data_IF_918585631884
#
_entry.id   IF_918585631884
#
_cell.length_a   1.000
_cell.length_b   1.000
_cell.length_c   1.000
_cell.angle_alpha   90.00
_cell.angle_beta   90.00
_cell.angle_gamma   90.00
#
_symmetry.space_group_name_H-M   'P 1'
#
loop_
_entity.id
_entity.type
_entity.pdbx_description
1 polymer ?
#
# COMPACT_ATOMS: atom_id res chain seq x y z
N UNK A 1 -5.86 -10.80 -26.91
CA UNK A 1 -6.46 -10.37 -27.21
C UNK A 1 -7.96 -10.21 -26.52
N UNK A 2 -8.22 -10.70 -25.21
CA UNK A 2 -9.49 -10.67 -24.52
C UNK A 2 -9.63 -9.50 -23.38
N UNK A 3 -8.18 -8.81 -23.20
CA UNK A 3 -7.87 -7.74 -22.52
C UNK A 3 -8.85 -6.37 -22.63
N UNK A 4 -8.54 -6.29 -23.77
CA UNK A 4 -9.24 -4.98 -24.31
C UNK A 4 -10.81 -4.61 -24.45
N UNK A 5 -11.56 -6.17 -24.45
CA UNK A 5 -12.77 -5.86 -24.43
C UNK A 5 -13.27 -5.87 -22.92
N UNK A 6 -12.42 -6.17 -21.46
CA UNK A 6 -13.09 -6.07 -20.40
C UNK A 6 -12.86 -4.67 -19.82
N UNK A 7 -11.77 -3.45 -20.76
CA UNK A 7 -11.66 -2.69 -20.32
C UNK A 7 -12.07 -1.23 -21.73
N UNK A 8 -12.78 -0.63 -21.72
CA UNK A 8 -13.00 0.51 -22.85
C UNK A 8 -13.10 1.65 -21.78
N UNK A 9 -12.54 2.80 -23.08
CA UNK A 9 -12.63 3.87 -22.78
C UNK A 9 -14.21 4.66 -22.09
N UNK A 10 -15.47 4.03 -22.94
CA UNK A 10 -16.43 4.47 -22.50
C UNK A 10 -17.76 3.55 -21.50
N UNK A 11 -17.56 2.53 -21.56
CA UNK A 11 -18.72 1.88 -20.70
C UNK A 11 -17.95 1.03 -19.39
N UNK A 12 -16.52 0.39 -19.94
CA UNK A 12 -16.03 -0.29 -18.80
C UNK A 12 -14.48 -0.26 -18.29
N UNK A 13 -14.54 1.26 -17.15
CA UNK A 13 -13.26 1.46 -17.18
C UNK A 13 -12.96 0.93 -15.67
N UNK A 14 -11.40 0.35 -15.86
CA UNK A 14 -11.22 0.26 -14.92
C UNK A 14 -10.84 1.21 -13.70
N UNK A 15 -11.20 0.53 -12.36
CA UNK A 15 -11.09 1.13 -11.14
C UNK A 15 -10.01 0.64 -10.29
N UNK A 16 -8.69 1.28 -9.90
CA UNK A 16 -7.91 0.80 -9.36
C UNK A 16 -7.87 1.40 -7.33
N UNK A 17 -7.51 0.27 -6.91
CA UNK A 17 -7.17 0.33 -5.54
C UNK A 17 -5.92 -0.33 -5.45
N UNK A 18 -5.45 0.80 -4.12
CA UNK A 18 -4.53 0.46 -3.34
C UNK A 18 -4.16 0.10 -2.11
N UNK A 19 -2.88 -1.02 -1.45
CA UNK A 19 -2.66 -1.27 -0.07
C UNK A 19 -1.58 -0.71 0.10
N UNK A 20 -1.31 0.67 0.83
CA UNK A 20 0.10 0.99 1.26
C UNK A 20 0.47 0.70 2.49
N UNK A 21 1.87 0.08 2.56
CA UNK A 21 2.19 -0.25 3.99
C UNK A 21 3.74 0.93 4.31
N UNK A 22 3.95 0.88 5.37
CA UNK A 22 5.16 1.53 5.90
C UNK A 22 6.63 1.02 5.31
N UNK A 23 7.15 1.59 4.35
CA UNK A 23 8.18 1.13 3.23
C UNK A 23 9.70 0.58 4.28
N UNK A 24 9.76 0.93 5.51
CA UNK A 24 10.48 0.10 6.09
C UNK A 24 10.12 -1.11 6.86
N UNK A 25 8.78 -1.39 7.54
CA UNK A 25 8.04 -2.56 7.65
C UNK A 25 7.94 -3.29 6.35
N UNK A 26 7.81 -2.86 5.31
CA UNK A 26 7.54 -3.22 3.37
C UNK A 26 8.83 -3.97 3.97
N UNK A 27 10.40 -3.25 3.45
CA UNK A 27 11.69 -3.77 3.63
C UNK A 27 11.58 -4.85 4.94
N UNK A 28 11.72 -4.93 6.10
CA UNK A 28 11.79 -6.15 6.70
C UNK A 28 10.53 -7.59 6.45
N UNK A 29 9.88 -6.82 6.12
CA UNK A 29 8.99 -8.12 5.38
C UNK A 29 9.55 -8.97 4.51
N UNK A 30 10.07 -8.08 3.53
CA UNK A 30 10.39 -8.28 2.61
C UNK A 30 11.70 -9.43 2.69
N UNK A 31 12.78 -9.23 3.36
CA UNK A 31 13.82 -9.61 3.80
C UNK A 31 13.61 -10.92 4.99
N UNK A 32 12.58 -10.66 5.85
CA UNK A 32 11.99 -11.91 6.47
C UNK A 32 11.44 -13.38 5.96
N UNK A 33 10.28 -12.58 4.95
CA UNK A 33 9.79 -13.68 4.18
C UNK A 33 10.29 -14.29 2.69
N UNK A 34 10.85 -13.21 2.09
CA UNK A 34 11.40 -13.65 0.71
C UNK A 34 12.53 -14.57 0.92
N UNK A 35 12.97 -14.74 2.47
CA UNK A 35 14.37 -15.56 2.20
C UNK A 35 15.97 -15.17 2.38
N UNK A 36 16.01 -14.06 2.19
CA UNK A 36 17.42 -13.47 2.00
C UNK A 36 18.01 -13.85 3.42
N UNK A 37 19.41 -14.59 3.04
CA UNK A 37 20.42 -14.82 3.73
C UNK A 37 21.18 -14.18 4.64
N UNK A 38 21.15 -12.83 4.64
CA UNK A 38 22.07 -11.69 4.82
C UNK A 38 21.24 -11.44 5.81
N UNK A 39 21.73 -10.92 7.14
CA UNK A 39 21.19 -10.38 8.57
C UNK A 39 20.28 -9.08 7.96
N UNK A 40 19.69 -8.46 9.00
CA UNK A 40 19.06 -7.01 8.44
C UNK A 40 19.62 -5.99 8.42
N UNK A 41 20.98 -6.03 9.17
CA UNK A 41 22.12 -5.20 9.12
C UNK A 41 22.65 -5.28 7.89
N UNK A 42 23.29 -6.04 7.06
CA UNK A 42 23.92 -6.36 5.96
C UNK A 42 23.06 -6.36 4.64
N UNK A 43 21.33 -7.03 5.21
CA UNK A 43 20.59 -6.57 3.64
C UNK A 43 20.08 -4.90 3.73
N UNK A 44 19.64 -4.55 4.84
CA UNK A 44 19.95 -2.76 4.61
C UNK A 44 20.48 -1.93 3.71
N UNK A 45 22.05 -2.57 3.68
CA UNK A 45 23.03 -1.70 2.62
C UNK A 45 23.60 -2.87 1.55
N UNK A 46 22.70 -3.54 1.00
CA UNK A 46 22.99 -4.49 -0.03
C UNK A 46 21.80 -3.98 -1.31
N UNK A 47 22.48 -4.19 -2.26
CA UNK A 47 21.47 -4.06 -3.69
C UNK A 47 19.90 -4.96 -3.62
N UNK A 48 20.16 -6.06 -2.84
CA UNK A 48 18.47 -6.55 -2.56
C UNK A 48 17.71 -5.66 -2.21
N UNK A 49 17.84 -4.59 -1.33
CA UNK A 49 16.69 -3.80 -0.83
C UNK A 49 16.39 -2.61 -2.17
N UNK A 50 14.74 -3.06 -2.37
CA UNK A 50 14.12 -2.51 -2.87
C UNK A 50 13.74 -1.20 -2.96
N UNK A 51 14.53 0.00 -3.63
CA UNK A 51 14.53 1.13 -3.33
C UNK A 51 13.58 1.80 -3.56
N UNK A 52 12.46 2.36 -3.02
CA UNK A 52 11.61 3.91 -2.69
C UNK A 52 10.97 3.09 -4.41
N UNK A 53 10.20 1.62 -3.93
CA UNK A 53 9.64 0.90 -5.11
C UNK A 53 8.19 1.47 -5.31
N UNK A 54 7.41 1.90 -4.44
CA UNK A 54 6.38 2.06 -5.07
C UNK A 54 6.19 3.99 -5.55
N UNK A 55 7.08 4.14 -5.51
CA UNK A 55 6.99 5.54 -6.21
C UNK A 55 7.87 5.80 -7.92
N UNK A 56 8.77 4.49 -7.39
CA UNK A 56 9.50 3.86 -9.21
C UNK A 56 8.10 2.90 -9.96
N UNK A 57 7.20 2.41 -9.44
CA UNK A 57 6.34 1.62 -9.77
C UNK A 57 5.08 2.67 -10.28
N UNK A 58 4.79 3.89 -9.53
CA UNK A 58 3.54 4.86 -9.69
C UNK A 58 4.01 5.90 -11.20
N UNK A 59 5.27 6.06 -11.11
CA UNK A 59 6.21 6.94 -12.40
C UNK A 59 6.33 5.76 -13.72
N UNK A 60 6.63 4.34 -13.14
CA UNK A 60 7.37 4.28 -14.66
C UNK A 60 8.85 3.77 -14.37
N UNK A 61 9.42 5.10 -13.38
CA UNK A 61 10.90 5.04 -13.20
C UNK A 61 11.42 3.79 -12.50
N UNK A 62 11.61 2.39 -13.41
CA UNK A 62 12.16 1.97 -12.79
C UNK A 62 13.76 1.65 -12.13
N UNK A 63 14.36 2.09 -13.27
CA UNK A 63 15.87 2.28 -12.80
C UNK A 63 15.91 3.51 -12.98
N UNK A 64 17.87 4.18 -12.36
CA UNK A 64 18.66 5.43 -12.53
C UNK A 64 17.41 6.35 -11.16
N UNK A 65 18.17 7.68 -11.09
CA UNK A 65 17.85 8.53 -9.84
C UNK A 65 16.75 8.97 -10.19
N UNK A 66 15.73 9.01 -8.70
CA UNK A 66 14.67 9.17 -8.53
C UNK A 66 15.13 10.70 -7.89
N UNK A 67 14.41 12.01 -8.31
CA UNK A 67 14.16 13.12 -7.50
C UNK A 67 12.61 13.67 -7.60
N UNK A 68 12.48 14.50 -6.54
CA UNK A 68 11.37 15.31 -6.06
C UNK A 68 10.28 15.08 -6.85
N UNK A 69 10.29 15.16 -8.43
CA UNK A 69 9.45 15.34 -9.44
C UNK A 69 8.72 14.19 -9.64
N UNK A 70 9.40 13.09 -9.15
CA UNK A 70 9.11 11.72 -9.39
C UNK A 70 7.63 11.41 -7.96
N UNK A 71 8.48 12.15 -6.76
CA UNK A 71 7.56 12.13 -5.66
C UNK A 71 6.00 12.87 -6.05
N UNK A 72 5.93 13.59 -6.37
CA UNK A 72 4.72 14.66 -6.95
C UNK A 72 3.85 14.33 -7.82
N UNK A 73 4.56 13.30 -9.06
CA UNK A 73 3.95 12.40 -10.26
C UNK A 73 3.21 11.55 -9.33
N UNK A 74 3.74 10.69 -8.25
CA UNK A 74 3.30 9.50 -7.78
C UNK A 74 2.26 10.16 -6.82
N UNK A 75 2.21 10.86 -6.08
CA UNK A 75 1.23 11.74 -5.35
C UNK A 75 0.11 11.96 -6.33
N UNK A 76 0.21 12.69 -7.12
CA UNK A 76 -0.90 13.19 -8.04
C UNK A 76 -1.59 11.90 -9.13
N UNK A 77 -0.73 10.39 -9.33
CA UNK A 77 -1.33 9.92 -9.72
C UNK A 77 -1.74 8.94 -8.85
N UNK A 78 -1.40 9.07 -7.43
CA UNK A 78 -2.57 8.30 -5.96
C UNK A 78 -3.31 8.58 -6.08
N UNK A 79 -3.66 10.23 -6.29
CA UNK A 79 -4.62 10.95 -5.44
C UNK A 79 -5.25 10.90 -6.79
N UNK A 80 -5.69 11.11 -8.07
CA UNK A 80 -6.32 10.82 -9.05
C UNK A 80 -7.37 9.45 -9.50
N UNK A 81 -5.79 8.46 -9.13
CA UNK A 81 -6.14 7.22 -9.87
C UNK A 81 -6.83 6.10 -9.11
N UNK A 82 -6.66 6.46 -7.70
CA UNK A 82 -6.59 4.82 -7.22
C UNK A 82 -7.54 5.54 -5.26
N UNK A 83 -8.28 4.71 -4.91
CA UNK A 83 -8.65 4.28 -3.91
C UNK A 83 -7.88 3.20 -2.51
N UNK A 84 -7.01 4.53 -1.73
CA UNK A 84 -5.73 4.29 -0.87
C UNK A 84 -6.92 3.30 0.35
N UNK A 85 -6.01 2.19 0.38
CA UNK A 85 -5.92 1.77 2.01
C UNK A 85 -4.71 1.85 2.70
N UNK A 86 -4.51 1.35 3.58
CA UNK A 86 -3.21 1.42 4.92
C UNK A 86 -3.33 -0.23 5.68
N UNK A 87 -2.30 -1.05 5.45
CA UNK A 87 -2.15 -1.90 5.60
C UNK A 87 -2.07 -2.82 7.33
N UNK A 88 -1.82 -1.43 7.82
CA UNK A 88 -2.10 -1.24 9.00
C UNK A 88 -3.71 -1.72 9.84
N UNK A 89 -4.36 -0.59 9.02
CA UNK A 89 -5.81 -0.50 9.02
C UNK A 89 -6.25 -1.12 8.03
N UNK A 90 -6.14 -2.53 7.72
CA UNK A 90 -6.32 -3.54 7.05
C UNK A 90 -8.39 -3.65 7.13
N UNK A 91 -8.62 -3.80 8.16
CA UNK A 91 -10.18 -3.66 8.38
C UNK A 91 -11.01 -3.05 7.63
N UNK A 92 -10.44 -1.19 8.51
CA UNK A 92 -11.16 -0.44 7.56
C UNK A 92 -10.30 -0.24 5.78
N UNK A 93 -9.47 -0.33 5.65
CA UNK A 93 -9.58 -0.30 4.19
C UNK A 93 -9.64 -1.06 3.64
N UNK A 94 -10.83 -2.37 4.09
CA UNK A 94 -11.28 -3.48 3.21
C UNK A 94 -12.69 -2.98 2.81
N UNK A 95 -13.40 -2.73 4.51
CA UNK A 95 -14.59 -2.37 4.32
C UNK A 95 -14.64 -1.04 3.41
N UNK A 96 -13.89 -0.10 3.59
CA UNK A 96 -13.69 1.24 2.57
C UNK A 96 -13.51 0.55 1.04
N UNK A 97 -12.87 -0.38 0.49
CA UNK A 97 -12.96 -0.95 -0.77
C UNK A 97 -14.56 -1.54 -1.17
N UNK A 98 -14.74 -2.47 -0.07
CA UNK A 98 -16.05 -2.97 -0.49
C UNK A 98 -17.36 -1.47 -0.31
N UNK A 99 -17.13 -0.76 0.18
CA UNK A 99 -18.46 0.70 0.12
C UNK A 99 -17.92 0.95 -1.12
N UNK A 100 -16.83 1.25 -1.71
CA UNK A 100 -16.52 2.05 -2.85
C UNK A 100 -16.73 1.16 -4.24
N UNK A 101 -16.88 0.06 -4.18
CA UNK A 101 -16.97 -1.28 -5.38
C UNK A 101 -17.68 -1.90 -5.17
N UNK A 102 -19.03 -1.59 -4.12
CA UNK A 102 -20.30 -2.35 -3.81
C UNK A 102 -20.13 -3.92 -3.63
N UNK A 103 -19.09 -4.29 -3.15
CA UNK A 103 -18.65 -5.94 -2.92
C UNK A 103 -19.54 -5.80 -1.91
N UNK A 104 -19.92 -7.03 -1.54
CA UNK A 104 -20.60 -7.71 -0.05
C UNK A 104 -20.57 -9.19 -0.03
N UNK A 105 -19.38 -9.45 0.64
CA UNK A 105 -19.42 -11.09 1.14
C UNK A 105 -20.81 -11.69 1.53
N UNK A 106 -21.20 -12.61 1.21
CA UNK A 106 -22.00 -13.51 1.38
C UNK A 106 -21.68 -14.91 1.60
N UNK A 107 -22.49 -15.10 2.88
CA UNK A 107 -23.21 -16.68 3.36
C UNK A 107 -21.26 -17.01 3.65
N UNK A 108 -20.54 -17.66 3.12
CA UNK A 108 -19.03 -18.39 3.87
C UNK A 108 -18.42 -17.38 3.34
N UNK A 109 -18.45 -16.85 2.55
CA UNK A 109 -16.69 -15.68 1.93
C UNK A 109 -16.81 -14.90 2.76
N UNK A 110 -17.75 -14.33 3.86
CA UNK A 110 -17.37 -13.39 5.40
C UNK A 110 -16.40 -14.40 5.65
N UNK A 111 -16.61 -15.45 6.21
CA UNK A 111 -15.31 -16.21 7.08
C UNK A 111 -14.19 -16.29 6.20
N UNK A 112 -14.42 -16.63 5.07
CA UNK A 112 -13.11 -16.44 4.37
C UNK A 112 -12.16 -15.33 4.46
N UNK A 113 -12.77 -13.57 4.10
CA UNK A 113 -12.41 -12.64 4.14
C UNK A 113 -11.73 -12.86 5.77
N UNK A 114 -12.52 -12.54 6.83
CA UNK A 114 -12.22 -12.61 8.06
C UNK A 114 -10.93 -13.75 8.58
N UNK A 115 -11.02 -14.59 8.21
CA UNK A 115 -9.40 -15.51 8.54
C UNK A 115 -8.24 -14.75 7.67
N UNK A 116 -8.76 -14.13 6.22
CA UNK A 116 -7.18 -13.86 5.24
C UNK A 116 -7.19 -12.72 6.45
N UNK A 117 -8.02 -11.47 6.80
CA UNK A 117 -7.69 -10.51 7.54
C UNK A 117 -7.06 -10.75 8.83
N UNK A 118 -7.02 -11.90 9.65
CA UNK A 118 -6.54 -12.53 10.99
C UNK A 118 -5.13 -12.78 10.16
N UNK A 119 -5.00 -13.26 9.67
CA UNK A 119 -3.37 -14.26 9.44
C UNK A 119 -2.97 -12.79 8.43
N UNK A 120 -3.38 -12.20 8.13
CA UNK A 120 -2.58 -11.15 7.68
C UNK A 120 -2.13 -9.81 8.45
N UNK A 121 -2.67 -9.83 9.56
CA UNK A 121 -2.83 -9.17 10.92
C UNK A 121 -1.33 -10.35 11.59
N UNK A 122 -1.82 -11.06 11.93
CA UNK A 122 -0.94 -12.00 12.38
C UNK A 122 0.42 -11.88 12.46
N UNK A 123 0.65 -12.00 10.54
CA UNK A 123 2.29 -11.55 10.03
C UNK A 123 2.66 -10.07 10.20
N UNK A 124 1.57 -9.14 10.00
CA UNK A 124 2.05 -7.42 10.05
C UNK A 124 2.49 -7.23 11.69
N UNK A 125 1.86 -8.06 13.06
CA UNK A 125 2.31 -8.22 14.41
C UNK A 125 3.76 -8.75 14.39
N UNK A 126 4.34 -9.52 13.46
CA UNK A 126 5.57 -9.68 13.45
C UNK A 126 6.63 -9.10 13.23
N UNK A 127 6.12 -9.01 11.96
CA UNK A 127 6.95 -7.81 11.68
C UNK A 127 7.28 -6.54 12.31
N UNK A 128 6.08 -6.16 12.71
CA UNK A 128 6.20 -4.80 13.37
C UNK A 128 6.70 -5.22 14.63
N UNK A 129 7.18 -6.06 15.15
CA UNK A 129 7.76 -6.18 15.93
C UNK A 129 9.42 -6.65 16.26
N UNK A 130 9.73 -6.86 14.95
CA UNK A 130 11.44 -7.17 14.65
C UNK A 130 11.65 -5.47 14.27
N UNK A 131 10.42 -4.58 13.96
CA UNK A 131 10.83 -3.29 13.35
C UNK A 131 11.18 -2.57 14.32
N UNK A 132 10.38 -2.72 15.89
CA UNK A 132 10.36 -2.33 17.16
C UNK A 132 11.82 -2.30 17.45
N UNK A 133 12.22 -3.19 17.54
CA UNK A 133 13.42 -4.13 18.10
C UNK A 133 14.60 -3.55 16.79
N UNK A 134 14.70 -2.99 16.06
CA UNK A 134 15.13 -2.84 14.65
C UNK A 134 15.25 -0.94 14.83
N UNK A 135 14.93 -0.32 15.66
CA UNK A 135 13.73 0.92 15.58
C UNK A 135 15.35 2.48 15.91
N UNK A 136 16.33 1.64 16.47
CA UNK A 136 16.92 2.71 16.99
C UNK A 136 18.33 2.00 16.29
N UNK A 137 18.23 1.13 14.88
CA UNK A 137 19.55 0.30 14.58
C UNK A 137 20.14 1.19 13.52
N UNK A 138 21.39 1.01 12.93
CA UNK A 138 21.46 1.20 11.25
C UNK A 138 20.70 0.94 10.36
N UNK A 139 20.36 -0.84 10.47
CA UNK A 139 19.47 -1.18 9.26
C UNK A 139 18.00 -0.10 9.21
N UNK A 140 17.70 0.02 10.09
CA UNK A 140 16.53 1.39 10.43
C UNK A 140 16.81 2.56 9.33
N UNK A 141 17.91 2.91 9.90
CA UNK A 141 18.31 4.29 9.44
C UNK A 141 18.48 3.59 7.73
N UNK A 142 19.68 2.83 7.22
CA UNK A 142 19.68 3.04 5.90
C UNK A 142 18.35 2.49 5.16
N UNK A 143 17.14 1.73 5.73
CA UNK A 143 16.04 1.53 5.50
C UNK A 143 15.00 2.53 5.16
N UNK A 144 15.02 3.18 6.39
CA UNK A 144 14.39 4.66 5.64
C UNK A 144 14.91 5.59 4.65
N UNK A 145 16.33 5.88 4.57
CA UNK A 145 16.73 6.88 4.02
C UNK A 145 17.21 6.53 1.93
N UNK A 146 17.31 4.71 2.03
CA UNK A 146 16.86 4.28 1.04
C UNK A 146 15.91 4.22 0.42
N UNK A 147 14.21 4.17 1.09
CA UNK A 147 13.12 4.41 0.81
C UNK A 147 12.38 6.10 1.41
N UNK A 148 13.07 7.14 1.51
CA UNK A 148 12.70 8.20 1.87
C UNK A 148 11.67 9.07 1.09
N UNK A 149 11.77 8.63 -0.42
CA UNK A 149 10.64 8.73 -1.26
C UNK A 149 9.24 7.98 -1.10
N UNK A 150 9.24 6.68 -1.00
CA UNK A 150 8.26 6.22 -0.32
C UNK A 150 7.67 6.40 1.05
N UNK A 151 8.82 7.12 1.73
CA UNK A 151 8.28 7.14 3.17
C UNK A 151 7.12 8.69 3.22
N UNK A 152 8.04 9.53 2.13
CA UNK A 152 7.02 10.68 2.02
C UNK A 152 5.11 10.53 1.71
N UNK A 153 5.82 9.52 0.42
CA UNK A 153 4.07 8.87 -0.61
C UNK A 153 3.31 7.89 0.64
N UNK A 154 4.40 7.52 1.52
CA UNK A 154 3.35 6.91 2.84
C UNK A 154 2.73 7.90 3.75
N UNK A 155 3.35 8.93 4.44
CA UNK A 155 2.80 10.29 4.48
C UNK A 155 1.65 11.14 4.28
N UNK A 156 1.84 10.65 2.60
CA UNK A 156 0.61 11.52 1.43
C UNK A 156 -0.26 10.57 1.63
N UNK A 157 -0.54 8.74 1.75
CA UNK A 157 -1.34 8.20 1.31
C UNK A 157 -1.99 8.36 2.39
N UNK A 158 -1.69 8.01 3.74
CA UNK A 158 -2.68 8.36 5.05
C UNK A 158 -3.16 9.99 5.25
N UNK A 159 -2.90 10.62 5.00
CA UNK A 159 -3.70 11.86 4.35
C UNK A 159 -4.93 11.92 3.33
N UNK A 160 -4.80 11.42 2.43
CA UNK A 160 -5.52 10.59 1.08
C UNK A 160 -6.57 9.90 1.97
N UNK A 161 -6.01 8.89 2.70
CA UNK A 161 -6.90 7.78 3.40
C UNK A 161 -7.68 8.40 4.50
N UNK A 162 -7.71 9.64 4.91
CA UNK A 162 -8.61 10.50 5.53
C UNK A 162 -9.32 11.11 5.14
N UNK A 163 -9.10 11.88 3.76
CA UNK A 163 -10.01 12.62 2.80
C UNK A 163 -10.93 11.77 2.06
N UNK A 164 -10.51 10.59 1.48
CA UNK A 164 -11.82 9.65 1.14
C UNK A 164 -12.37 8.98 1.91
N UNK A 165 -11.84 9.07 3.10
CA UNK A 165 -13.13 8.88 4.10
C UNK A 165 -14.52 9.35 4.08
N UNK A 166 -13.97 10.47 4.19
CA UNK A 166 -15.30 12.41 4.10
C UNK A 166 -15.84 12.30 2.51
N UNK A 167 -15.18 12.16 1.28
CA UNK A 167 -15.71 11.87 0.07
C UNK A 167 -16.61 10.71 -0.25
N UNK A 168 -15.96 9.84 0.43
CA UNK A 168 -17.23 8.32 0.65
C UNK A 168 -18.30 8.40 1.45
N UNK A 169 -18.66 9.90 2.95
CA UNK A 169 -19.85 9.90 2.95
C UNK A 169 -20.53 11.06 2.50
N UNK A 170 -20.30 11.54 1.55
CA UNK A 170 -20.64 12.99 0.80
C UNK A 170 -21.66 12.09 -0.56
N UNK A 171 -20.52 11.28 -1.13
CA UNK A 171 -21.42 10.19 -1.73
C UNK A 171 -22.67 9.06 -1.63
N UNK A 172 -22.49 9.21 -0.18
CA UNK A 172 -23.52 8.19 0.49
C UNK A 172 -24.78 8.77 0.68
N UNK A 173 -24.53 10.08 1.18
CA UNK A 173 -25.76 11.12 1.26
C UNK A 173 -26.12 11.32 0.48
N UNK A 174 -25.44 11.81 -1.11
CA UNK A 174 -25.96 12.56 -2.02
C UNK A 174 -26.26 11.25 -2.97
N UNK A 175 -26.43 10.16 -2.29
CA UNK A 175 -27.37 8.72 -3.26
C UNK A 175 -28.76 8.71 -2.51
N UNK A 176 -28.64 8.58 -0.97
CA UNK A 176 -29.57 8.20 -0.67
C UNK A 176 -29.71 7.21 0.41
N UNK A 177 -28.70 6.35 0.59
CA UNK A 177 -27.92 5.09 1.02
C UNK A 177 -27.67 4.93 2.19
N UNK A 178 -28.83 5.70 3.45
CA UNK A 178 -28.78 5.47 4.60
C UNK A 178 -29.00 4.38 5.20
#
# INVERSE_FOLDING_TARGET
>A
DDLKSLFSAGNNQGRLLMMVRHPVLRAISVHYYGGSKLSLDEYSKSPEVQNNYLTRFLTGKLGGTLDETHVQTAKDIMAAKFVVGIYHNLDTSLQRFEDYFHWKAVGSTVHCRDDAILRAQGLDTGIAHLAEQARESEAWTYLSYNNRFDMELYTYSKKLFREQKQMFRDLKLRRGDE
#
